data_IF_152549676744
#
_entry.id   IF_152549676744
#
_cell.length_a   1.000
_cell.length_b   1.000
_cell.length_c   1.000
_cell.angle_alpha   90.00
_cell.angle_beta   90.00
_cell.angle_gamma   90.00
#
_symmetry.space_group_name_H-M   'P 1'
#
loop_
_entity.id
_entity.type
_entity.pdbx_description
1 polymer ?
#
# COMPACT_ATOMS: atom_id res chain seq x y z
N UNK A 1 7.58 -19.58 -0.94
CA UNK A 1 7.70 -18.57 -2.08
C UNK A 1 8.96 -17.72 -1.90
N UNK A 2 9.75 -17.96 -3.16
CA UNK A 2 11.15 -16.66 -3.29
C UNK A 2 10.37 -16.01 -4.14
N UNK A 3 11.01 -14.33 -3.32
CA UNK A 3 10.78 -13.20 -4.24
C UNK A 3 9.47 -12.26 -3.02
N UNK A 4 9.28 -12.74 -2.27
CA UNK A 4 8.53 -11.59 -1.46
C UNK A 4 9.96 -10.35 -1.39
N UNK A 5 9.26 -9.43 -0.24
CA UNK A 5 9.91 -8.22 0.22
C UNK A 5 10.96 -8.37 0.99
N UNK A 6 11.59 -9.60 1.44
CA UNK A 6 12.20 -10.05 2.34
C UNK A 6 13.89 -9.93 1.51
N UNK A 7 13.79 -10.58 0.26
CA UNK A 7 15.09 -10.63 -0.20
C UNK A 7 15.46 -9.38 -0.91
N UNK A 8 16.19 -8.17 -0.74
CA UNK A 8 16.40 -6.97 -1.20
C UNK A 8 17.39 -6.94 -2.28
N UNK A 9 17.83 -8.10 -2.51
CA UNK A 9 18.70 -8.82 -3.82
C UNK A 9 17.57 -8.98 -5.02
N UNK A 10 16.23 -9.05 -4.53
CA UNK A 10 15.56 -9.45 -5.81
C UNK A 10 14.60 -8.42 -6.17
N UNK A 11 14.74 -7.25 -5.66
CA UNK A 11 14.48 -5.63 -5.53
C UNK A 11 15.46 -4.62 -6.98
N UNK A 12 14.82 -4.96 -7.70
CA UNK A 12 15.98 -3.99 -8.59
C UNK A 12 14.85 -3.01 -9.74
N UNK A 13 14.63 -1.65 -8.86
CA UNK A 13 13.94 -0.93 -9.64
C UNK A 13 14.29 0.13 -10.62
N UNK A 14 15.45 -0.04 -11.07
CA UNK A 14 15.86 0.31 -12.64
C UNK A 14 15.36 -0.97 -13.34
N UNK A 15 15.77 -1.84 -13.37
CA UNK A 15 15.25 -2.91 -14.18
C UNK A 15 13.69 -3.00 -14.40
N UNK A 16 12.88 -2.98 -12.95
CA UNK A 16 11.63 -2.83 -12.93
C UNK A 16 11.08 -1.07 -13.65
N UNK A 17 11.38 -0.57 -14.01
CA UNK A 17 11.41 0.88 -14.61
C UNK A 17 10.92 0.40 -16.28
N UNK A 18 12.38 -0.23 -16.58
CA UNK A 18 12.11 -0.67 -17.95
C UNK A 18 11.48 -1.24 -18.00
N UNK A 19 11.51 -2.16 -17.86
CA UNK A 19 10.23 -3.50 -18.38
C UNK A 19 8.79 -2.86 -18.21
N UNK A 20 8.57 -1.69 -17.25
CA UNK A 20 7.27 -1.43 -17.46
C UNK A 20 6.78 -0.50 -18.72
N UNK A 21 8.30 0.32 -18.82
CA UNK A 21 8.45 1.15 -20.06
C UNK A 21 8.41 0.44 -21.41
N UNK A 22 8.60 -0.84 -21.26
CA UNK A 22 8.95 -1.81 -22.70
C UNK A 22 7.29 -2.22 -22.58
N UNK A 23 6.72 -2.22 -21.93
CA UNK A 23 5.48 -2.92 -22.13
C UNK A 23 4.02 -1.97 -21.57
N UNK A 24 4.16 -0.82 -22.40
CA UNK A 24 3.05 0.23 -22.00
C UNK A 24 2.12 -0.61 -22.13
N UNK A 25 1.38 -0.96 -23.28
CA UNK A 25 0.10 -1.38 -23.69
C UNK A 25 -0.32 -2.80 -22.37
N UNK A 26 0.69 -2.92 -21.49
CA UNK A 26 0.53 -3.96 -20.88
C UNK A 26 0.51 -3.74 -19.22
N UNK A 27 1.41 -2.79 -19.09
CA UNK A 27 1.80 -2.60 -18.10
C UNK A 27 1.21 -1.04 -17.13
N UNK A 28 0.64 -0.60 -16.35
CA UNK A 28 -0.17 0.20 -15.50
C UNK A 28 0.30 0.77 -14.04
N UNK A 29 1.14 0.14 -13.51
CA UNK A 29 1.31 0.17 -12.66
C UNK A 29 2.27 -0.46 -11.33
N UNK A 30 3.32 -0.13 -10.36
CA UNK A 30 3.96 -0.87 -9.98
C UNK A 30 3.70 -1.36 -8.54
N UNK A 31 3.27 -2.88 -8.51
CA UNK A 31 2.87 -3.71 -7.31
C UNK A 31 3.73 -3.97 -6.25
N UNK A 32 3.86 -3.61 -4.98
CA UNK A 32 4.60 -3.64 -3.80
C UNK A 32 3.42 -4.47 -2.37
N UNK A 33 4.54 -5.61 -1.43
CA UNK A 33 3.99 -5.49 -0.72
C UNK A 33 4.68 -5.57 0.83
N UNK A 34 4.23 -4.46 1.45
CA UNK A 34 5.18 -4.51 3.03
C UNK A 34 4.10 -4.99 4.44
N UNK A 35 5.09 -5.24 5.13
CA UNK A 35 4.77 -6.04 6.34
C UNK A 35 5.72 -7.09 6.99
N UNK A 36 5.38 -7.36 8.19
CA UNK A 36 6.09 -8.33 8.81
C UNK A 36 5.69 -9.78 7.97
N UNK A 37 5.44 -10.20 7.43
CA UNK A 37 4.92 -11.29 6.70
C UNK A 37 5.87 -11.22 5.59
N UNK A 38 5.67 -10.19 5.20
CA UNK A 38 6.40 -9.60 3.56
C UNK A 38 7.29 -8.87 3.23
N UNK A 39 8.05 -7.87 3.75
CA UNK A 39 9.10 -7.41 4.17
C UNK A 39 9.68 -7.28 5.37
N UNK A 40 9.20 -8.14 6.46
CA UNK A 40 9.91 -8.48 7.62
C UNK A 40 10.70 -7.33 8.06
N UNK A 41 12.06 -7.29 8.31
CA UNK A 41 13.09 -6.64 8.50
C UNK A 41 13.36 -5.78 7.96
N UNK A 42 13.19 -5.44 7.03
CA UNK A 42 13.17 -4.28 5.84
C UNK A 42 11.92 -3.35 5.73
N UNK A 43 11.06 -3.65 6.44
CA UNK A 43 9.99 -2.86 6.92
C UNK A 43 9.68 -1.95 5.58
N UNK A 44 9.69 -0.79 5.72
CA UNK A 44 9.03 0.43 4.49
C UNK A 44 9.81 0.11 3.43
N UNK A 45 11.31 -0.21 3.24
CA UNK A 45 12.20 -0.26 2.37
C UNK A 45 12.05 -0.41 0.84
N UNK A 46 11.00 -1.50 0.91
CA UNK A 46 10.75 -2.50 -0.29
C UNK A 46 9.89 -1.56 -1.05
N UNK A 47 8.82 -0.29 -0.27
CA UNK A 47 7.98 0.42 -0.72
C UNK A 47 8.51 1.80 -1.41
N UNK A 48 9.86 2.21 -0.76
CA UNK A 48 10.40 2.96 -0.61
C UNK A 48 11.41 3.14 -2.80
N UNK A 49 11.64 1.96 -2.89
CA UNK A 49 11.98 0.95 -3.51
C UNK A 49 11.09 0.95 -4.87
N UNK A 50 10.07 0.54 -4.64
CA UNK A 50 8.47 0.38 -5.72
C UNK A 50 8.29 1.80 -6.44
N UNK A 51 8.03 2.95 -5.20
CA UNK A 51 7.94 4.39 -5.75
C UNK A 51 9.10 4.67 -6.40
N UNK A 52 10.46 4.55 -6.57
CA UNK A 52 11.38 4.85 -7.41
C UNK A 52 11.70 4.24 -8.71
N UNK A 53 11.16 3.09 -8.99
CA UNK A 53 10.60 2.53 -10.05
C UNK A 53 9.48 3.12 -10.65
N UNK A 54 8.63 3.36 -10.04
CA UNK A 54 7.07 4.05 -10.55
C UNK A 54 7.62 5.22 -10.91
N UNK A 55 8.22 6.23 -10.24
CA UNK A 55 8.83 7.72 -10.43
C UNK A 55 9.83 7.32 -12.10
N UNK A 56 10.33 6.88 -12.00
CA UNK A 56 11.40 6.34 -13.03
C UNK A 56 10.25 5.71 -14.41
N UNK A 57 9.01 5.15 -14.42
CA UNK A 57 8.46 4.87 -15.30
C UNK A 57 6.92 5.63 -15.62
N UNK A 58 7.21 7.13 -14.85
CA UNK A 58 5.97 7.54 -14.70
C UNK A 58 4.15 6.93 -14.40
N UNK A 59 4.44 5.98 -13.54
CA UNK A 59 3.31 5.04 -13.18
C UNK A 59 2.85 5.19 -11.62
N UNK A 60 2.29 4.79 -11.46
CA UNK A 60 1.48 4.64 -9.85
C UNK A 60 1.61 3.43 -9.20
N UNK A 61 1.88 3.63 -7.99
CA UNK A 61 1.93 2.07 -7.20
C UNK A 61 1.25 1.85 -6.52
N UNK A 62 0.65 0.56 -6.60
CA UNK A 62 -0.13 -0.20 -5.54
C UNK A 62 0.72 -1.06 -4.63
N UNK A 63 -0.04 -0.47 -3.13
CA UNK A 63 1.03 -0.91 -2.00
C UNK A 63 0.12 -1.75 -0.78
N UNK A 64 0.42 -3.27 -1.24
CA UNK A 64 -0.50 -3.87 0.15
C UNK A 64 0.21 -3.59 1.60
N UNK A 65 -0.30 -3.57 2.60
CA UNK A 65 0.11 -3.46 3.80
C UNK A 65 -0.71 -4.62 4.76
N UNK A 66 0.25 -5.31 5.16
CA UNK A 66 -0.03 -6.42 5.88
C UNK A 66 0.30 -6.01 7.41
N UNK A 67 0.59 -6.64 8.51
CA UNK A 67 0.83 -6.45 10.31
C UNK A 67 2.10 -5.74 10.39
N UNK A 68 2.29 -4.72 10.88
CA UNK A 68 3.67 -3.72 11.43
C UNK A 68 5.10 -4.71 11.75
N UNK A 69 6.02 -4.42 11.33
CA UNK A 69 6.52 -3.10 10.34
C UNK A 69 6.08 -3.31 9.16
N UNK A 70 5.75 -2.10 8.33
CA UNK A 70 5.95 -1.11 8.95
C UNK A 70 4.15 -0.41 9.51
N UNK A 71 4.04 0.82 10.16
CA UNK A 71 3.05 1.37 10.46
C UNK A 71 2.06 1.53 9.34
N UNK A 72 0.58 1.42 9.51
CA UNK A 72 -0.20 2.23 8.36
C UNK A 72 -0.20 3.37 7.96
N UNK A 73 -0.28 4.51 8.76
CA UNK A 73 0.38 5.91 9.10
C UNK A 73 1.68 6.15 8.06
N UNK A 74 2.56 5.59 8.56
CA UNK A 74 4.35 5.46 7.81
C UNK A 74 3.99 5.39 6.07
N UNK A 75 2.63 4.00 5.63
CA UNK A 75 2.91 4.09 4.19
C UNK A 75 1.96 5.16 3.77
N UNK A 76 1.12 5.34 4.28
CA UNK A 76 0.37 6.37 4.11
C UNK A 76 1.15 8.05 3.61
N UNK A 77 2.30 8.25 4.20
CA UNK A 77 2.65 9.49 4.12
C UNK A 77 3.33 9.36 3.04
N UNK A 78 4.01 8.14 2.63
CA UNK A 78 5.20 8.08 1.59
C UNK A 78 4.09 7.97 -0.04
N UNK A 79 3.28 8.01 0.20
CA UNK A 79 2.16 7.55 -1.09
C UNK A 79 2.18 9.03 -1.85
N UNK A 80 2.44 8.77 -3.26
CA UNK A 80 1.74 9.65 -4.03
C UNK A 80 0.26 10.04 -4.86
N UNK A 81 -0.13 11.55 -4.84
CA UNK A 81 -1.41 11.36 -5.47
C UNK A 81 -1.73 10.60 -7.16
N UNK A 82 -2.56 9.62 -7.15
CA UNK A 82 -2.69 8.47 -7.53
C UNK A 82 -2.16 7.24 -7.52
N UNK A 83 -1.31 6.99 -6.42
CA UNK A 83 -0.90 5.50 -6.00
C UNK A 83 -2.22 5.37 -5.42
N UNK A 84 -1.87 3.77 -4.94
CA UNK A 84 -3.50 3.07 -4.53
C UNK A 84 -2.90 2.15 -3.09
N UNK A 85 -3.22 2.47 -1.91
CA UNK A 85 -3.45 1.42 -0.66
C UNK A 85 -4.57 0.88 -1.18
N UNK A 86 -3.70 -0.32 -1.09
CA UNK A 86 -5.04 -1.75 -1.28
C UNK A 86 -5.13 -2.46 0.23
N UNK A 87 -6.34 -2.97 0.31
CA UNK A 87 -6.73 -3.94 1.89
C UNK A 87 -7.32 -2.56 2.85
N UNK A 88 -8.05 -1.75 2.04
CA UNK A 88 -8.42 -0.18 2.79
C UNK A 88 -9.21 -0.65 4.11
N UNK A 89 -9.86 -1.78 3.99
CA UNK A 89 -10.53 -2.40 5.41
C UNK A 89 -10.28 -3.42 6.23
N UNK A 90 -8.48 -3.23 6.43
CA UNK A 90 -7.53 -4.04 7.04
C UNK A 90 -8.09 -4.13 8.34
N UNK A 91 -8.36 -5.60 9.30
CA UNK A 91 -8.61 -5.42 10.48
C UNK A 91 -6.95 -5.51 11.31
N UNK A 92 -6.93 -4.87 12.87
CA UNK A 92 -6.23 -5.10 13.69
C UNK A 92 -5.36 -6.77 13.36
N UNK A 93 -3.99 -6.75 13.40
CA UNK A 93 -2.86 -5.40 13.49
C UNK A 93 -2.83 -4.82 12.30
N UNK A 94 -2.44 -3.39 12.56
CA UNK A 94 -2.22 -1.91 11.27
C UNK A 94 -3.55 -1.61 10.55
N UNK A 95 -4.49 -2.05 11.57
CA UNK A 95 -6.22 -1.06 10.90
C UNK A 95 -5.94 0.57 10.72
N UNK A 96 -6.49 0.79 9.81
CA UNK A 96 -6.65 2.56 9.34
C UNK A 96 -7.69 2.98 10.47
N UNK A 97 -8.51 2.51 11.64
CA UNK A 97 -8.90 3.23 12.74
C UNK A 97 -8.18 2.61 14.03
N UNK A 98 -8.54 3.36 14.76
CA UNK A 98 -8.37 3.36 16.78
C UNK A 98 -9.39 1.99 17.28
N UNK A 99 -9.23 1.85 17.91
CA UNK A 99 -9.94 1.12 18.81
C UNK A 99 -11.56 1.42 18.94
N UNK A 100 -11.28 2.68 19.44
CA UNK A 100 -12.52 3.52 19.40
C UNK A 100 -13.59 4.21 17.98
N UNK A 101 -13.17 3.08 16.56
CA UNK A 101 -13.85 3.44 15.90
C UNK A 101 -13.54 4.74 14.76
N UNK A 102 -12.34 5.78 15.54
CA UNK A 102 -11.92 6.60 14.66
C UNK A 102 -11.32 6.13 13.85
N UNK A 103 -10.94 6.95 12.75
CA UNK A 103 -10.31 7.12 11.17
C UNK A 103 -9.00 8.14 11.80
N UNK A 104 -7.97 6.89 11.39
CA UNK A 104 -6.87 7.52 11.77
C UNK A 104 -6.38 8.60 10.59
N UNK A 105 -6.07 9.75 11.31
CA UNK A 105 -5.91 11.04 11.10
C UNK A 105 -5.10 10.59 8.85
N UNK A 106 -4.07 10.16 9.53
CA UNK A 106 -3.59 10.21 7.93
C UNK A 106 -3.95 9.03 6.98
N UNK A 107 -5.20 8.58 7.21
CA UNK A 107 -6.05 8.13 6.03
C UNK A 107 -6.71 9.46 5.72
N UNK A 108 -7.40 10.05 6.18
CA UNK A 108 -7.85 12.13 5.77
C UNK A 108 -6.58 12.76 4.95
N UNK A 109 -5.36 13.10 5.06
CA UNK A 109 -4.48 13.67 4.75
C UNK A 109 -3.89 12.72 3.38
N UNK A 110 -3.55 11.30 3.79
CA UNK A 110 -4.08 11.03 2.23
C UNK A 110 -4.69 10.63 1.30
N UNK A 111 -6.35 10.52 1.58
CA UNK A 111 -6.74 10.78 0.66
C UNK A 111 -7.16 12.25 0.18
N UNK A 112 -7.23 12.95 0.76
CA UNK A 112 -7.56 14.58 -0.06
C UNK A 112 -5.88 14.56 -0.77
N UNK A 113 -5.32 14.49 -0.32
CA UNK A 113 -3.66 14.44 -1.42
C UNK A 113 -3.95 13.47 -2.68
N UNK A 114 -5.07 12.51 -3.07
CA UNK A 114 -5.58 11.91 -4.04
C UNK A 114 -5.00 10.80 -4.27
N UNK A 115 -4.08 9.77 -2.54
CA UNK A 115 -4.19 8.59 -2.67
C UNK A 115 -5.49 7.69 -2.95
N UNK A 116 -5.20 6.67 -3.79
CA UNK A 116 -6.57 5.89 -3.92
C UNK A 116 -6.70 4.89 -2.59
N UNK A 117 -8.08 4.70 -2.50
CA UNK A 117 -8.32 3.34 -0.92
C UNK A 117 -8.45 1.98 -2.01
N UNK A 118 -8.14 1.51 -1.90
CA UNK A 118 -9.22 0.04 -2.58
C UNK A 118 -9.18 -1.27 -1.69
N UNK A 119 -10.43 -1.26 -1.85
CA UNK A 119 -10.63 -2.80 -0.63
C UNK A 119 -9.68 -4.33 -1.02
N UNK A 120 -9.54 -4.93 -1.85
CA UNK A 120 -9.66 -6.17 -2.30
C UNK A 120 -9.42 -6.99 -0.96
N UNK A 121 -10.42 -7.45 -0.91
CA UNK A 121 -11.10 -8.66 0.74
C UNK A 121 -10.34 -9.41 0.65
N UNK A 122 -9.24 -10.27 -0.21
CA UNK A 122 -8.58 -11.18 0.17
C UNK A 122 -8.72 -11.78 1.28
N UNK A 123 -7.90 -12.82 1.74
CA UNK A 123 -8.16 -13.74 3.09
C UNK A 123 -6.86 -12.95 3.96
N UNK A 124 -8.01 -12.26 5.24
CA UNK A 124 -7.58 -11.55 6.36
C UNK A 124 -6.92 -9.86 5.82
N UNK A 125 -7.87 -9.53 4.99
CA UNK A 125 -7.19 -8.26 4.56
C UNK A 125 -8.53 -7.23 4.58
N UNK A 126 -10.18 -7.85 5.49
CA UNK A 126 -11.01 -7.23 5.41
C UNK A 126 -11.96 -7.37 6.54
N UNK A 127 -12.08 -6.66 7.23
CA UNK A 127 -13.05 -6.76 8.33
C UNK A 127 -14.32 -5.61 8.17
N UNK A 128 -15.52 -6.34 8.54
CA UNK A 128 -17.17 -5.35 8.40
C UNK A 128 -17.13 -4.07 9.08
N UNK A 129 -16.49 -4.75 10.30
CA UNK A 129 -16.35 -3.29 11.27
C UNK A 129 -15.63 -2.23 10.91
N UNK A 130 -14.33 -1.89 10.41
CA UNK A 130 -13.77 -1.56 9.61
C UNK A 130 -14.08 -0.78 8.68
N UNK A 131 -14.79 -1.29 7.82
CA UNK A 131 -15.20 -1.21 6.38
C UNK A 131 -16.86 -0.40 7.27
N UNK A 132 -17.59 -0.51 8.12
CA UNK A 132 -18.96 -0.01 8.56
C UNK A 132 -17.91 1.87 8.71
N UNK A 133 -16.82 1.37 10.12
CA UNK A 133 -16.51 2.97 10.64
C UNK A 133 -15.94 3.73 9.42
N UNK A 134 -15.41 3.20 8.32
CA UNK A 134 -14.94 3.78 7.28
C UNK A 134 -15.59 4.64 6.17
N UNK A 135 -16.91 3.79 5.99
CA UNK A 135 -18.34 4.28 5.46
C UNK A 135 -19.03 5.38 5.48
N UNK A 136 -19.66 5.38 6.99
CA UNK A 136 -20.28 5.90 8.07
C UNK A 136 -19.61 7.76 8.11
N UNK A 137 -18.12 7.34 8.24
CA UNK A 137 -17.42 9.13 8.05
C UNK A 137 -17.25 9.47 6.42
N UNK A 138 -17.61 8.69 5.46
CA UNK A 138 -17.57 8.85 4.26
C UNK A 138 -15.74 8.88 3.79
N UNK A 139 -15.01 8.20 3.99
CA UNK A 139 -13.47 8.35 3.77
C UNK A 139 -13.43 7.71 2.09
N UNK A 140 -14.08 6.41 2.28
CA UNK A 140 -14.61 5.25 1.21
C UNK A 140 -15.61 5.88 0.18
N UNK A 141 -16.25 6.72 0.18
CA UNK A 141 -17.56 6.82 -0.32
C UNK A 141 -17.49 7.50 -1.65
#
# INVERSE_FOLDING_TARGET
MVGESKDMGLIEPVVCARVALENPDLIRGIKVRVGANTSGANGIAPLLLALEAADRAGLPVMCHIDRPPPRYVDVLEVLRPGDVLTHCYKPFPNAPVYADGRIREGCWAAREKGVVFDIAHGAGSFSFEVARAMLERRLCA
#
